data_IF_899286694648
#
_entry.id   IF_899286694648
#
_cell.length_a   1.000
_cell.length_b   1.000
_cell.length_c   1.000
_cell.angle_alpha   90.00
_cell.angle_beta   90.00
_cell.angle_gamma   90.00
#
_symmetry.space_group_name_H-M   'P 1'
#
loop_
_entity.id
_entity.type
_entity.pdbx_description
1 polymer ?
#
# COMPACT_ATOMS: atom_id res chain seq x y z
N UNK A 1 -3.36 6.65 8.45
CA UNK A 1 -2.24 6.48 7.48
C UNK A 1 -2.83 6.50 6.28
N UNK A 2 -2.58 6.58 4.93
CA UNK A 2 -2.85 6.40 3.17
C UNK A 2 -1.50 4.86 2.69
N UNK A 3 -1.57 3.90 2.21
CA UNK A 3 -0.87 3.12 1.98
C UNK A 3 -0.71 3.29 -0.10
N UNK A 4 -0.46 4.01 -0.99
CA UNK A 4 -0.87 3.67 -2.15
C UNK A 4 -0.90 2.40 -2.36
N UNK A 5 -1.72 2.16 -3.41
CA UNK A 5 -1.55 0.67 -4.23
C UNK A 5 -0.02 1.03 -5.45
N UNK A 6 0.54 0.17 -6.74
CA UNK A 6 1.25 0.28 -7.31
C UNK A 6 0.67 1.08 -8.65
N UNK A 7 -0.92 1.19 -8.79
CA UNK A 7 -2.17 2.35 -9.64
C UNK A 7 -1.17 1.84 -11.01
N UNK A 8 -0.97 3.23 -11.53
CA UNK A 8 -0.34 3.05 -13.27
C UNK A 8 1.28 2.77 -13.26
N UNK A 9 1.93 2.90 -12.60
CA UNK A 9 3.35 2.82 -11.72
C UNK A 9 3.66 1.55 -12.27
N UNK A 10 2.93 0.60 -11.13
CA UNK A 10 3.44 -1.08 -11.00
C UNK A 10 2.67 -1.33 -12.24
N UNK A 11 1.80 -0.73 -13.07
CA UNK A 11 1.33 -1.80 -14.36
C UNK A 11 2.37 -1.35 -15.44
N UNK A 12 3.19 -0.13 -15.84
CA UNK A 12 4.14 -0.15 -16.21
C UNK A 12 5.40 -1.55 -15.91
N UNK A 13 5.50 -1.17 -14.45
CA UNK A 13 6.49 -2.38 -14.35
C UNK A 13 6.63 -3.85 -14.83
N UNK A 14 4.72 -4.00 -14.76
CA UNK A 14 4.42 -5.08 -14.97
C UNK A 14 4.27 -6.09 -16.42
N UNK A 15 3.81 -4.41 -17.65
CA UNK A 15 4.06 -4.34 -18.87
C UNK A 15 5.77 -4.58 -19.04
N UNK A 16 6.30 -3.99 -18.47
CA UNK A 16 7.81 -4.39 -18.80
C UNK A 16 8.39 -5.47 -18.26
N UNK A 17 8.49 -5.98 -17.01
CA UNK A 17 8.38 -7.23 -16.86
C UNK A 17 8.23 -8.44 -17.72
N UNK A 18 6.89 -8.71 -18.16
CA UNK A 18 6.07 -9.51 -19.36
C UNK A 18 7.14 -9.30 -20.46
N UNK A 19 7.73 -8.34 -20.93
CA UNK A 19 8.32 -8.31 -22.04
C UNK A 19 9.75 -8.52 -22.18
N UNK A 20 10.37 -8.11 -20.99
CA UNK A 20 12.12 -8.26 -20.78
C UNK A 20 12.21 -9.92 -19.70
N UNK A 21 11.53 -10.02 -18.98
CA UNK A 21 11.86 -11.52 -17.82
C UNK A 21 12.38 -10.95 -16.98
N UNK A 22 12.25 -10.27 -16.04
CA UNK A 22 12.88 -9.76 -14.83
C UNK A 22 12.82 -10.82 -13.55
N UNK A 23 13.93 -10.46 -13.09
CA UNK A 23 13.95 -11.64 -12.06
C UNK A 23 12.88 -10.94 -10.76
N UNK A 24 12.26 -12.18 -10.10
CA UNK A 24 11.31 -11.79 -9.34
C UNK A 24 11.33 -10.29 -8.22
N UNK A 25 12.74 -10.63 -7.55
CA UNK A 25 13.17 -9.31 -7.04
C UNK A 25 13.42 -7.96 -7.53
N UNK A 26 13.98 -7.88 -8.90
CA UNK A 26 13.82 -6.85 -9.45
C UNK A 26 12.40 -6.10 -9.71
N UNK A 27 11.25 -6.92 -10.69
CA UNK A 27 9.97 -6.67 -10.48
C UNK A 27 9.77 -6.13 -9.53
N UNK A 28 9.52 -6.92 -8.27
CA UNK A 28 8.87 -6.60 -6.92
C UNK A 28 9.47 -5.10 -6.43
N UNK A 29 10.94 -4.83 -6.71
CA UNK A 29 11.17 -3.56 -6.09
C UNK A 29 10.78 -2.34 -6.56
N UNK A 30 10.76 -3.07 -8.09
CA UNK A 30 10.29 -1.88 -8.86
C UNK A 30 8.70 -1.03 -8.79
N UNK A 31 8.10 -2.31 -8.86
CA UNK A 31 6.65 -2.06 -8.50
C UNK A 31 6.92 -1.31 -7.03
N UNK A 32 7.09 -1.62 -5.86
CA UNK A 32 7.36 -1.05 -4.44
C UNK A 32 8.06 0.62 -5.27
N UNK A 33 8.81 1.07 -6.24
CA UNK A 33 9.26 2.38 -6.03
C UNK A 33 8.33 2.92 -7.35
N UNK A 34 7.05 1.81 -7.63
CA UNK A 34 5.76 2.65 -8.51
C UNK A 34 4.82 3.14 -7.66
N UNK A 35 4.95 2.73 -6.08
CA UNK A 35 4.17 2.61 -4.79
C UNK A 35 5.03 4.82 -4.78
N UNK A 36 6.29 4.86 -4.11
CA UNK A 36 6.58 5.58 -3.93
C UNK A 36 6.18 7.09 -5.19
N UNK A 37 5.74 7.04 -6.24
CA UNK A 37 5.62 8.07 -6.76
C UNK A 37 4.29 7.61 -6.89
N UNK A 38 3.66 6.97 -6.66
CA UNK A 38 1.83 6.96 -6.35
C UNK A 38 1.67 7.67 -5.07
N UNK A 39 2.16 7.53 -4.23
CA UNK A 39 2.73 8.24 -2.73
C UNK A 39 2.52 10.17 -3.32
N UNK A 40 3.62 10.21 -3.83
CA UNK A 40 3.76 12.32 -4.20
C UNK A 40 2.70 12.55 -4.89
N UNK A 41 1.84 11.73 -6.00
CA UNK A 41 0.95 12.02 -6.47
C UNK A 41 -0.76 12.17 -5.75
N UNK A 42 -0.93 11.13 -4.98
CA UNK A 42 -1.59 11.25 -4.15
C UNK A 42 -1.67 12.27 -2.85
N UNK A 43 0.09 12.30 -2.00
CA UNK A 43 -0.29 13.77 -1.44
C UNK A 43 -0.32 15.15 -1.88
N UNK A 44 -0.41 15.31 -3.64
CA UNK A 44 -0.41 16.39 -4.26
C UNK A 44 -1.92 16.65 -4.18
N UNK A 45 -3.02 15.85 -4.19
CA UNK A 45 -4.51 15.70 -4.42
C UNK A 45 -4.63 15.62 -2.90
N UNK A 46 -4.49 15.01 -1.61
CA UNK A 46 -5.01 15.04 -0.64
C UNK A 46 -4.46 15.64 0.54
N UNK A 47 -5.75 17.43 0.60
CA UNK A 47 -5.56 18.30 1.18
C UNK A 47 -4.93 17.81 2.65
N UNK A 48 -3.91 19.14 3.36
CA UNK A 48 -3.71 18.14 4.61
C UNK A 48 -2.66 17.48 4.81
N UNK A 49 -2.26 16.54 3.59
CA UNK A 49 -1.34 15.26 3.42
C UNK A 49 -0.37 15.66 3.56
N UNK A 50 1.06 14.60 3.84
CA UNK A 50 2.37 14.47 3.55
C UNK A 50 2.68 13.59 2.96
N UNK A 51 3.55 13.39 2.55
CA UNK A 51 4.64 12.10 1.99
C UNK A 51 5.56 11.98 2.98
N UNK A 52 5.94 10.48 3.49
CA UNK A 52 6.46 10.14 4.59
C UNK A 52 6.76 8.83 4.29
N UNK A 53 8.05 7.78 4.98
CA UNK A 53 8.49 6.73 4.25
C UNK A 53 9.49 6.11 5.21
N UNK A 54 8.69 6.20 6.45
CA UNK A 54 9.30 5.14 7.63
C UNK A 54 8.28 5.58 8.92
N UNK A 55 8.13 4.68 9.90
CA UNK A 55 7.36 4.54 10.90
C UNK A 55 7.54 5.81 11.77
N UNK A 56 9.07 6.15 11.78
CA UNK A 56 8.81 7.81 13.01
C UNK A 56 8.29 8.93 11.71
N UNK A 57 8.35 8.88 10.50
CA UNK A 57 7.74 10.11 10.04
C UNK A 57 6.10 9.66 9.88
N UNK A 58 5.78 8.76 9.54
CA UNK A 58 4.24 8.53 10.34
C UNK A 58 3.59 9.28 11.48
N UNK A 59 4.14 8.97 12.63
CA UNK A 59 3.89 9.09 13.70
C UNK A 59 3.78 10.68 14.37
N UNK A 60 5.47 11.20 13.52
CA UNK A 60 5.20 12.94 13.46
C UNK A 60 4.43 13.57 12.33
N UNK A 61 4.18 13.08 11.59
CA UNK A 61 2.82 13.51 10.82
C UNK A 61 1.63 13.69 11.42
N UNK A 62 1.11 12.56 12.16
CA UNK A 62 0.04 11.96 12.93
C UNK A 62 0.03 13.15 14.26
N UNK A 63 0.83 13.10 14.81
CA UNK A 63 1.11 14.24 15.77
C UNK A 63 1.34 15.79 15.32
N UNK A 64 1.32 16.11 14.35
CA UNK A 64 1.40 17.13 13.95
C UNK A 64 -0.32 17.71 12.82
N UNK A 65 -1.15 16.64 13.37
CA UNK A 65 -2.36 16.71 12.90
C UNK A 65 -2.64 16.13 11.04
N UNK A 66 -1.07 15.61 10.55
CA UNK A 66 -1.40 15.99 8.69
C UNK A 66 -1.76 14.49 8.44
N UNK A 67 -2.67 13.96 7.35
CA UNK A 67 -2.51 12.76 6.74
C UNK A 67 -1.46 12.09 6.01
N UNK A 68 -0.53 11.23 6.73
CA UNK A 68 0.71 11.08 6.25
C UNK A 68 0.08 9.71 5.17
N UNK A 69 0.98 9.76 4.06
CA UNK A 69 0.95 9.30 2.75
C UNK A 69 2.14 8.85 2.63
N UNK A 70 2.18 6.77 2.72
CA UNK A 70 3.47 6.51 2.42
C UNK A 70 4.05 6.38 1.27
N UNK A 71 5.29 6.60 1.23
CA UNK A 71 6.74 5.95 0.04
C UNK A 71 6.93 4.88 1.17
N UNK A 72 6.32 3.41 0.46
CA UNK A 72 7.15 2.50 1.29
C UNK A 72 8.21 1.99 0.75
N UNK A 73 8.70 2.32 -0.19
CA UNK A 73 10.22 1.23 -0.35
C UNK A 73 11.38 1.95 0.60
N UNK A 74 11.63 2.95 1.15
CA UNK A 74 12.66 2.74 2.48
C UNK A 74 12.08 1.81 3.53
N UNK A 75 11.47 1.96 4.15
CA UNK A 75 10.99 0.95 5.22
C UNK A 75 10.78 -0.23 5.25
N UNK A 76 9.85 -0.95 3.83
CA UNK A 76 10.19 -1.98 3.33
C UNK A 76 11.44 -3.01 2.95
N UNK A 77 12.10 -2.08 2.50
CA UNK A 77 13.81 -2.75 2.10
C UNK A 77 14.70 -2.68 3.17
N UNK A 78 14.29 -1.96 3.96
CA UNK A 78 14.92 -1.84 5.84
C UNK A 78 14.64 -3.40 6.58
N UNK A 79 13.13 -4.07 6.17
CA UNK A 79 13.11 -4.70 6.52
C UNK A 79 13.40 -6.19 5.93
N UNK A 80 12.91 -6.36 4.80
CA UNK A 80 13.01 -6.98 3.66
C UNK A 80 12.48 -8.22 3.86
N UNK A 81 11.28 -8.35 4.79
CA UNK A 81 10.87 -9.75 5.40
C UNK A 81 9.52 -10.41 4.25
N UNK A 82 9.12 -9.78 2.90
CA UNK A 82 8.48 -10.23 2.68
C UNK A 82 8.44 -11.12 1.34
N UNK A 83 7.87 -11.81 1.15
CA UNK A 83 9.08 -12.73 -0.12
C UNK A 83 8.65 -11.99 -1.80
N UNK A 84 9.54 -12.36 -2.17
CA UNK A 84 9.79 -11.45 -3.88
C UNK A 84 8.79 -12.29 -4.99
N UNK A 85 7.46 -11.41 -5.34
CA UNK A 85 6.81 -12.44 -6.25
C UNK A 85 5.54 -11.55 -6.29
N UNK A 86 4.85 -11.65 -7.36
CA UNK A 86 3.71 -11.03 -7.99
C UNK A 86 2.56 -11.30 -7.09
N UNK A 87 2.09 -12.38 -6.26
CA UNK A 87 1.35 -12.66 -5.45
C UNK A 87 0.93 -11.93 -4.11
N UNK A 88 1.96 -11.10 -4.02
CA UNK A 88 2.78 -10.15 -2.66
C UNK A 88 2.16 -8.63 -3.03
N UNK A 89 1.31 -8.18 -3.09
CA UNK A 89 1.15 -7.15 -3.78
C UNK A 89 0.72 -5.86 -2.66
N UNK A 90 0.18 -4.44 -3.30
CA UNK A 90 -0.04 -3.43 -2.28
C UNK A 90 -1.48 -3.76 -1.14
N UNK A 91 -1.39 -5.02 -0.83
CA UNK A 91 -3.13 -5.32 0.03
C UNK A 91 -2.20 -6.01 0.91
N UNK A 92 -1.40 -7.14 0.49
CA UNK A 92 -0.69 -7.91 1.47
C UNK A 92 0.72 -6.82 2.34
N UNK A 93 1.51 -5.89 1.77
CA UNK A 93 2.10 -4.67 2.12
C UNK A 93 1.49 -3.77 3.24
N UNK A 94 0.21 -3.71 2.95
CA UNK A 94 -0.62 -3.03 3.40
C UNK A 94 -0.43 -3.56 5.10
N UNK A 95 -1.19 -4.57 5.10
CA UNK A 95 -1.18 -5.35 6.09
C UNK A 95 -0.16 -5.72 6.92
N UNK A 96 1.42 -5.99 6.35
CA UNK A 96 2.13 -6.14 6.83
C UNK A 96 2.69 -4.85 7.36
N UNK A 97 2.14 -3.47 6.77
CA UNK A 97 2.95 -1.95 7.86
C UNK A 97 1.76 -2.25 8.95
N UNK A 98 0.70 -2.52 8.71
CA UNK A 98 -0.54 -2.16 9.46
C UNK A 98 0.08 -2.94 11.23
N UNK A 99 0.65 -3.96 10.63
CA UNK A 99 1.35 -5.07 11.81
C UNK A 99 2.43 -4.35 12.39
N UNK A 100 3.43 -3.67 11.55
CA UNK A 100 4.63 -2.38 12.02
C UNK A 100 3.69 -1.69 12.73
N UNK A 101 2.80 -0.87 12.24
CA UNK A 101 1.98 0.19 13.26
C UNK A 101 1.52 0.37 14.51
N UNK A 102 0.59 -0.88 14.38
CA UNK A 102 -0.02 -1.65 15.45
C UNK A 102 -1.57 -0.85 15.14
N UNK A 103 -1.97 -0.84 13.83
CA UNK A 103 -2.72 -0.46 13.28
C UNK A 103 -4.35 -0.91 14.12
N UNK A 104 -5.23 0.55 14.67
CA UNK A 104 -6.68 -0.44 14.73
C UNK A 104 -7.46 -1.00 13.94
N UNK A 105 -7.53 -0.53 12.97
CA UNK A 105 -7.98 -0.87 11.71
C UNK A 105 -7.46 -0.69 10.50
N UNK A 106 -8.26 -1.66 9.26
CA UNK A 106 -7.39 -1.76 8.08
C UNK A 106 -8.81 -1.15 7.17
N UNK A 107 -8.70 -0.29 5.87
CA UNK A 107 -9.43 -0.55 4.82
C UNK A 107 -8.77 -0.04 3.58
N UNK A 108 -9.36 -1.06 2.73
CA UNK A 108 -8.80 -1.24 1.83
C UNK A 108 -10.54 -0.43 0.63
N UNK A 109 -9.46 0.55 -0.07
CA UNK A 109 -10.30 1.26 -0.79
C UNK A 109 -10.18 0.81 -2.75
N UNK A 110 -11.33 0.44 -3.14
CA UNK A 110 -11.53 -0.08 -4.30
C UNK A 110 -12.49 0.78 -5.34
N UNK A 111 -12.05 0.56 -6.75
CA UNK A 111 -12.44 1.01 -7.77
C UNK A 111 -13.87 0.81 -8.42
N UNK A 112 -14.16 -0.50 -7.42
CA UNK A 112 -15.35 -1.76 -7.92
C UNK A 112 -16.27 -1.57 -6.53
N UNK A 113 -17.46 -2.33 -6.20
CA UNK A 113 -18.39 -2.49 -5.15
C UNK A 113 -16.69 -3.95 -4.32
N UNK A 114 -16.95 -3.50 -3.53
CA UNK A 114 -16.34 -4.43 -2.17
C UNK A 114 -16.13 -5.79 -2.30
N UNK A 115 -15.19 -6.63 -1.54
CA UNK A 115 -15.18 -7.61 -1.68
C UNK A 115 -13.93 -8.32 -0.97
N UNK A 116 -13.87 -9.75 -0.44
CA UNK A 116 -12.49 -10.20 0.14
C UNK A 116 -11.64 -10.49 -1.11
N UNK A 117 -12.56 -11.32 -2.23
CA UNK A 117 -11.81 -11.28 -3.67
C UNK A 117 -11.13 -10.44 -3.93
N UNK A 118 -11.26 -9.28 -4.09
CA UNK A 118 -10.56 -8.78 -4.21
C UNK A 118 -8.82 -8.11 -3.93
N UNK A 119 -9.05 -8.86 -2.86
CA UNK A 119 -7.51 -8.97 -2.08
C UNK A 119 -6.54 -10.12 -2.52
N UNK A 120 -5.15 -9.71 -2.87
CA UNK A 120 -4.72 -10.57 -3.29
C UNK A 120 -4.12 -11.87 -2.28
N UNK A 121 -3.77 -12.92 -2.92
CA UNK A 121 -3.37 -14.23 -2.06
C UNK A 121 -2.77 -14.30 -0.97
N UNK A 122 -1.71 -13.22 -1.10
CA UNK A 122 -0.99 -12.89 0.26
C UNK A 122 -1.19 -12.78 1.28
N UNK A 123 -2.54 -11.94 1.57
CA UNK A 123 -3.11 -10.56 2.27
C UNK A 123 -3.35 -11.51 3.59
N UNK A 124 -3.84 -13.02 3.68
CA UNK A 124 -4.47 -13.70 4.90
C UNK A 124 -2.98 -14.27 5.39
N UNK A 125 -1.96 -14.03 4.82
CA UNK A 125 -0.81 -14.83 5.16
C UNK A 125 0.01 -13.42 5.96
N UNK A 126 0.00 -11.97 5.89
CA UNK A 126 0.22 -10.59 6.06
C UNK A 126 -0.72 -10.25 7.08
N UNK A 127 -1.53 -10.38 7.51
CA UNK A 127 -2.87 -9.94 8.20
C UNK A 127 -2.45 -10.15 9.37
N UNK A 128 -2.11 -9.47 10.19
CA UNK A 128 -2.02 -9.51 11.89
C UNK A 128 -3.31 -10.02 12.64
N UNK A 129 -3.35 -11.42 13.20
CA UNK A 129 -3.86 -11.58 13.96
C UNK A 129 -5.40 -10.52 14.63
N UNK A 130 -6.50 -10.78 14.03
CA UNK A 130 -7.47 -10.35 15.24
C UNK A 130 -7.73 -8.61 14.93
N UNK A 131 -6.80 -8.04 13.68
CA UNK A 131 -7.46 -6.70 13.56
C UNK A 131 -8.46 -6.65 12.16
N UNK A 132 -9.25 -5.65 12.73
CA UNK A 132 -10.47 -5.35 12.10
C UNK A 132 -9.84 -4.95 10.30
N UNK A 133 -10.93 -5.27 9.59
CA UNK A 133 -10.48 -5.12 8.40
C UNK A 133 -11.61 -4.98 7.46
N UNK A 134 -11.85 -3.67 6.64
CA UNK A 134 -13.45 -3.97 5.69
C UNK A 134 -12.40 -3.64 4.58
N UNK A 135 -13.57 -3.59 2.99
CA UNK A 135 -12.78 -3.52 1.68
C UNK A 135 -14.37 -2.59 1.32
N UNK A 136 -14.00 -1.48 1.09
CA UNK A 136 -14.63 -0.34 0.68
C UNK A 136 -14.71 -0.21 -0.75
N UNK A 137 -15.78 -0.16 -1.78
CA UNK A 137 -15.72 0.64 -2.92
C UNK A 137 -16.17 2.21 -2.93
N UNK A 138 -15.14 2.71 -3.75
CA UNK A 138 -14.66 4.27 -4.11
C UNK A 138 -16.19 4.98 -3.77
N UNK A 139 -17.00 4.44 -4.88
CA UNK A 139 -18.70 5.32 -4.64
C UNK A 139 -19.65 4.75 -3.36
N UNK A 140 -19.56 4.19 -2.54
CA UNK A 140 -19.71 3.80 -1.22
C UNK A 140 -19.00 4.79 -0.04
N UNK A 141 -17.82 4.65 -0.17
CA UNK A 141 -17.07 5.68 0.27
C UNK A 141 -17.29 7.45 0.40
N UNK A 142 -17.25 7.19 -1.11
CA UNK A 142 -17.92 8.75 -1.49
C UNK A 142 -19.36 9.36 -1.09
N UNK A 143 -20.23 7.74 -0.93
CA UNK A 143 -21.64 8.57 -0.19
C UNK A 143 -21.93 8.18 1.57
N UNK A 144 -20.60 8.23 2.11
CA UNK A 144 -20.60 8.74 3.75
C UNK A 144 -20.95 7.36 3.81
N UNK A 145 -20.05 6.54 3.80
CA UNK A 145 -20.35 5.23 5.04
C UNK A 145 -20.27 5.69 6.46
#
# INVERSE_FOLDING_TARGET
>A
MVVPGGGPFADQVRAFDRQHGLTATAAHWMAILGMDQYAWALADRIAGSVVVDDRPGVLAAHDAGRVPVLAPSRWLRAADELPHHWDVTSDALAAYLATLLGADELWFLKPVPGGRELLDPWFDRALPAGLPWRVLGARDFAAGA
#
